data_IF_240050864739
#
_entry.id   IF_240050864739
#
_cell.length_a   1.000
_cell.length_b   1.000
_cell.length_c   1.000
_cell.angle_alpha   90.00
_cell.angle_beta   90.00
_cell.angle_gamma   90.00
#
_symmetry.space_group_name_H-M   'P 1'
#
loop_
_entity.id
_entity.type
_entity.pdbx_description
1 polymer ?
#
# COMPACT_ATOMS: atom_id res chain seq x y z
N UNK A 1 6.63 13.60 1.36
CA UNK A 1 6.67 13.29 0.06
C UNK A 1 6.30 11.94 -0.02
N UNK A 2 5.68 11.64 -1.02
CA UNK A 2 4.84 9.91 -0.94
C UNK A 2 4.68 9.72 -2.61
N UNK A 3 5.45 8.59 -2.98
CA UNK A 3 5.90 8.41 -4.24
C UNK A 3 4.79 6.99 -4.80
N UNK A 4 4.27 6.83 -5.55
CA UNK A 4 3.90 5.70 -6.30
C UNK A 4 4.80 4.88 -7.11
N UNK A 5 5.08 3.69 -6.75
CA UNK A 5 5.91 2.43 -7.39
C UNK A 5 5.00 1.62 -8.23
N UNK A 6 4.05 1.40 -7.75
CA UNK A 6 2.53 0.59 -9.05
C UNK A 6 1.23 0.73 -7.99
N UNK A 7 0.24 0.87 -8.69
CA UNK A 7 -1.08 0.68 -8.81
C UNK A 7 -1.55 -0.45 -9.26
N UNK A 8 -2.36 -1.46 -8.45
CA UNK A 8 -3.50 -2.50 -8.96
C UNK A 8 -4.63 -2.83 -8.41
N UNK A 9 -5.59 -2.97 -9.28
CA UNK A 9 -6.87 -3.50 -8.85
C UNK A 9 -6.41 -4.95 -8.18
N UNK A 10 -7.25 -5.15 -7.10
CA UNK A 10 -7.50 -5.89 -6.32
C UNK A 10 -9.08 -6.53 -6.19
N UNK A 11 -9.26 -7.29 -7.80
CA UNK A 11 -10.82 -7.79 -7.37
C UNK A 11 -12.11 -6.81 -6.88
N UNK A 12 -13.01 -7.51 -6.23
CA UNK A 12 -13.66 -6.61 -5.17
C UNK A 12 -13.38 -5.78 -4.43
N UNK A 13 -12.33 -6.12 -3.78
CA UNK A 13 -11.48 -5.27 -2.64
C UNK A 13 -11.02 -3.87 -2.87
N UNK A 14 -10.73 -3.88 -3.73
CA UNK A 14 -10.51 -2.28 -4.51
C UNK A 14 -9.23 -1.73 -5.23
N UNK A 15 -8.63 -0.76 -5.28
CA UNK A 15 -7.36 -0.37 -5.49
C UNK A 15 -6.31 -0.59 -4.54
N UNK A 16 -5.11 -1.00 -5.15
CA UNK A 16 -4.10 -0.76 -3.99
C UNK A 16 -3.04 -0.39 -4.85
N UNK A 17 -2.10 0.49 -3.86
CA UNK A 17 -1.03 1.19 -4.04
C UNK A 17 0.22 0.94 -3.53
N UNK A 18 1.16 0.68 -3.67
CA UNK A 18 3.13 0.64 -3.42
C UNK A 18 2.94 2.23 -3.32
N UNK A 19 3.35 2.68 -1.94
CA UNK A 19 3.66 3.89 -1.52
C UNK A 19 4.54 3.71 -0.75
N UNK A 20 5.68 4.79 -1.50
CA UNK A 20 7.05 4.88 -0.76
C UNK A 20 7.03 6.24 -0.06
N UNK A 21 7.61 6.28 1.50
CA UNK A 21 7.35 7.10 2.14
C UNK A 21 7.66 6.91 3.79
N UNK A 22 8.40 8.02 4.00
CA UNK A 22 8.77 8.30 5.37
C UNK A 22 8.08 8.28 6.50
N UNK A 23 6.81 8.22 6.17
CA UNK A 23 6.18 9.16 7.34
C UNK A 23 5.85 7.42 8.20
N UNK A 24 5.50 7.99 9.33
CA UNK A 24 5.15 7.61 10.92
C UNK A 24 3.74 6.38 10.49
N UNK A 25 3.71 6.07 8.98
CA UNK A 25 2.42 5.35 8.60
C UNK A 25 1.46 6.04 8.59
N UNK A 26 0.66 6.03 7.01
CA UNK A 26 -1.05 6.72 6.73
C UNK A 26 -1.81 6.00 7.35
N UNK A 27 -2.47 7.03 8.24
CA UNK A 27 -3.68 6.29 8.61
C UNK A 27 -4.85 5.99 8.00
N UNK A 28 -6.01 5.47 8.72
CA UNK A 28 -7.44 4.91 7.65
C UNK A 28 -7.84 6.51 7.43
N UNK A 29 -8.45 7.01 6.15
CA UNK A 29 -8.83 8.11 6.21
C UNK A 29 -8.06 9.70 5.85
N UNK A 30 -6.70 8.97 5.72
CA UNK A 30 -5.86 10.21 5.03
C UNK A 30 -6.61 10.16 3.54
N UNK A 31 -6.43 11.59 2.87
CA UNK A 31 -6.80 11.89 1.52
C UNK A 31 -5.05 12.15 0.93
N UNK A 32 -4.88 11.67 -0.12
CA UNK A 32 -3.58 11.46 -1.15
C UNK A 32 -4.06 12.26 -2.00
N UNK A 33 -3.36 13.40 -1.95
CA UNK A 33 -3.93 14.23 -3.52
C UNK A 33 -2.56 14.09 -4.74
N UNK A 34 -2.50 13.84 -5.95
CA UNK A 34 -1.46 14.03 -7.04
C UNK A 34 -1.40 15.17 -7.36
N UNK A 35 0.10 15.30 -7.38
CA UNK A 35 0.74 16.58 -7.72
C UNK A 35 0.82 17.21 -9.39
N UNK A 36 0.01 15.88 -10.24
CA UNK A 36 0.07 15.86 -11.73
C UNK A 36 -1.32 15.44 -12.03
N UNK A 37 -2.33 15.21 -11.34
CA UNK A 37 -3.67 14.96 -12.15
C UNK A 37 -4.25 15.55 -11.21
N UNK A 38 -4.43 16.12 -10.18
CA UNK A 38 -5.11 16.49 -9.20
C UNK A 38 -5.82 15.46 -8.52
N UNK A 39 -6.04 14.16 -8.95
CA UNK A 39 -7.12 13.29 -8.32
C UNK A 39 -6.69 12.92 -6.76
N UNK A 40 -7.23 12.32 -6.17
CA UNK A 40 -8.04 12.60 -5.20
C UNK A 40 -8.05 11.00 -4.45
N UNK A 41 -7.06 10.43 -3.62
CA UNK A 41 -7.37 8.75 -2.84
C UNK A 41 -7.69 8.90 -1.20
N UNK A 42 -8.05 8.29 -0.88
CA UNK A 42 -8.53 7.73 0.45
C UNK A 42 -7.93 6.80 1.06
N UNK A 43 -7.02 6.68 2.08
CA UNK A 43 -6.59 5.39 2.67
C UNK A 43 -7.38 4.89 3.35
N UNK A 44 -7.81 3.47 2.70
CA UNK A 44 -8.42 2.36 3.75
C UNK A 44 -8.16 2.04 4.20
N UNK A 45 -6.59 1.66 4.48
CA UNK A 45 -5.98 0.43 5.30
C UNK A 45 -4.32 0.03 4.38
N UNK A 46 -4.03 -0.24 5.48
CA UNK A 46 -2.15 -1.20 5.49
C UNK A 46 -2.70 -2.48 4.49
N UNK A 47 -1.91 -2.92 3.92
CA UNK A 47 -2.33 -4.43 3.60
C UNK A 47 -1.08 -5.04 4.10
N UNK A 48 -1.77 -6.07 4.97
CA UNK A 48 -0.71 -7.02 5.24
C UNK A 48 -0.57 -8.04 5.09
N UNK A 49 -0.21 -8.78 5.08
CA UNK A 49 0.47 -10.25 4.76
C UNK A 49 0.54 -11.57 5.56
N UNK A 50 -0.64 -12.48 5.71
CA UNK A 50 -1.10 -13.28 7.28
C UNK A 50 0.61 -14.27 7.05
N UNK A 51 1.04 -14.73 5.87
CA UNK A 51 2.40 -15.31 5.71
C UNK A 51 3.44 -14.92 6.54
N UNK A 52 3.93 -13.24 6.58
CA UNK A 52 4.72 -12.60 6.88
C UNK A 52 4.56 -11.69 8.27
N UNK A 53 3.12 -11.20 8.55
CA UNK A 53 2.79 -10.62 9.59
C UNK A 53 3.25 -10.13 10.86
N UNK A 54 4.21 -11.09 11.57
CA UNK A 54 5.06 -10.98 12.12
C UNK A 54 6.09 -10.52 12.25
N UNK A 55 7.04 -10.24 11.04
CA UNK A 55 8.22 -9.35 10.47
C UNK A 55 7.70 -8.19 9.55
N UNK A 56 6.78 -7.89 9.46
CA UNK A 56 6.10 -6.75 8.83
C UNK A 56 6.44 -5.68 9.91
N UNK A 57 6.76 -4.44 9.11
CA UNK A 57 6.68 -3.04 10.01
C UNK A 57 5.35 -2.51 10.28
N UNK A 58 4.90 -2.33 11.48
CA UNK A 58 3.66 -2.50 11.45
C UNK A 58 3.85 -0.65 12.11
N UNK A 59 2.83 -0.05 12.22
CA UNK A 59 2.28 1.27 12.43
C UNK A 59 1.64 1.87 13.34
N UNK A 60 1.55 1.90 14.47
CA UNK A 60 0.28 1.88 15.54
C UNK A 60 -1.20 2.68 14.96
N UNK A 61 -0.97 3.82 14.43
CA UNK A 61 -2.06 4.90 13.81
C UNK A 61 -2.71 3.82 12.56
N UNK A 62 -2.38 3.17 11.81
CA UNK A 62 -2.64 2.58 10.89
C UNK A 62 -4.08 1.32 10.93
N UNK A 63 -4.98 1.31 10.21
CA UNK A 63 -5.85 0.31 10.23
C UNK A 63 -5.23 -0.61 9.42
N UNK A 64 -5.18 -1.91 9.71
CA UNK A 64 -4.27 -3.38 9.12
C UNK A 64 -5.42 -3.69 8.56
N UNK A 65 -5.51 -4.29 7.03
CA UNK A 65 -6.26 -5.10 5.85
C UNK A 65 -5.49 -6.26 6.00
N UNK A 66 -5.39 -7.32 6.64
CA UNK A 66 -4.99 -8.75 6.55
C UNK A 66 -5.05 -8.95 5.19
N UNK A 67 -4.18 -10.03 4.38
CA UNK A 67 -4.77 -10.50 3.26
C UNK A 67 -3.91 -12.09 3.19
N UNK A 68 -4.76 -13.39 2.97
CA UNK A 68 -4.60 -14.53 3.07
C UNK A 68 -3.55 -14.63 1.64
N UNK A 69 -2.52 -14.83 1.42
CA UNK A 69 -2.27 -15.50 -0.53
C UNK A 69 -1.77 -17.22 -0.14
N UNK A 70 -2.45 -17.69 -0.76
CA UNK A 70 -2.47 -19.25 -1.43
C UNK A 70 -0.45 -19.26 -2.44
N UNK A 71 0.02 -20.45 -2.23
CA UNK A 71 0.89 -20.71 -3.26
C UNK A 71 1.01 -22.09 -3.35
N UNK A 72 1.95 -22.13 -4.71
CA UNK A 72 2.04 -23.24 -5.24
C UNK A 72 2.82 -24.26 -4.51
N UNK A 73 4.02 -23.26 -4.17
CA UNK A 73 5.47 -23.94 -3.66
C UNK A 73 5.71 -23.48 -2.42
N UNK A 74 6.87 -23.76 -1.75
CA UNK A 74 7.36 -23.35 -0.76
C UNK A 74 8.39 -22.04 -1.29
N UNK A 75 8.83 -22.48 -2.79
CA UNK A 75 10.03 -21.33 -3.04
C UNK A 75 9.26 -19.69 -3.25
N UNK A 76 7.75 -20.40 -3.60
CA UNK A 76 6.65 -18.83 -4.19
C UNK A 76 6.89 -18.41 -3.07
N UNK A 77 6.42 -18.94 -1.75
CA UNK A 77 6.44 -18.30 -0.10
C UNK A 77 7.29 -17.67 0.08
N UNK A 78 8.07 -18.17 0.13
CA UNK A 78 10.03 -17.55 0.36
C UNK A 78 10.27 -16.59 -0.46
N UNK A 79 9.65 -16.81 -2.04
CA UNK A 79 10.43 -15.50 -2.40
C UNK A 79 9.51 -14.09 -2.08
N UNK A 80 8.08 -14.49 -2.10
CA UNK A 80 7.06 -13.23 -1.61
C UNK A 80 7.31 -12.93 -0.25
N UNK A 81 7.64 -13.36 0.49
CA UNK A 81 8.10 -13.18 1.90
C UNK A 81 9.60 -12.14 2.05
N UNK A 82 10.54 -12.79 1.00
CA UNK A 82 11.51 -11.85 0.57
C UNK A 82 11.33 -10.71 0.11
N UNK A 83 10.59 -10.65 -1.28
CA UNK A 83 9.89 -9.22 -1.72
C UNK A 83 9.12 -8.46 -0.75
N UNK A 84 8.28 -8.55 0.20
CA UNK A 84 7.90 -7.81 1.02
C UNK A 84 8.36 -6.81 1.99
N UNK A 85 9.21 -8.49 2.38
CA UNK A 85 10.71 -7.45 3.57
C UNK A 85 11.60 -6.56 2.67
N UNK A 86 12.15 -6.54 1.79
CA UNK A 86 12.79 -5.87 0.93
C UNK A 86 12.25 -4.80 0.27
N UNK A 87 11.10 -4.20 0.27
CA UNK A 87 10.20 -3.62 0.05
C UNK A 87 9.95 -2.50 1.06
N UNK A 88 9.58 -3.15 2.18
CA UNK A 88 9.61 -2.90 3.35
C UNK A 88 10.69 -1.52 4.16
N UNK A 89 11.67 -2.39 3.88
CA UNK A 89 13.12 -1.92 4.19
C UNK A 89 13.64 -0.57 3.11
N UNK A 90 13.18 -0.70 2.35
CA UNK A 90 12.92 0.72 1.39
C UNK A 90 12.17 1.60 1.91
N UNK A 91 10.82 1.39 2.26
CA UNK A 91 9.99 2.21 3.19
C UNK A 91 9.01 2.31 2.10
N UNK A 92 8.71 1.37 1.30
CA UNK A 92 7.51 0.80 0.64
C UNK A 92 6.87 0.48 0.80
N UNK A 93 5.51 0.50 0.91
CA UNK A 93 3.89 -0.21 1.60
C UNK A 93 3.00 0.15 1.00
N UNK A 94 2.13 -1.08 0.62
CA UNK A 94 1.10 -1.36 0.07
C UNK A 94 -0.24 -1.30 0.68
N UNK A 95 -0.93 0.25 0.26
CA UNK A 95 -2.22 0.11 0.75
C UNK A 95 -3.27 -0.10 -0.23
N UNK A 96 -4.58 -0.20 0.68
CA UNK A 96 -5.95 0.04 0.04
C UNK A 96 -6.13 1.33 -0.04
N UNK A 97 -6.41 1.90 -1.19
CA UNK A 97 -6.66 3.05 -1.78
C UNK A 97 -7.95 3.38 -2.14
N UNK A 98 -9.25 4.23 -1.94
CA UNK A 98 -10.15 4.49 -2.76
C UNK A 98 -10.56 6.28 -3.33
N UNK A 99 -11.15 5.88 -4.74
CA UNK A 99 -11.72 6.87 -4.91
C UNK A 99 -12.90 6.97 -5.82
N UNK A 100 -13.53 7.29 -6.08
CA UNK A 100 -15.13 7.32 -6.71
C UNK A 100 -14.71 7.00 -8.20
N UNK A 101 -13.46 7.27 -9.11
CA UNK A 101 -14.07 6.77 -10.18
C UNK A 101 -12.85 5.76 -10.55
N UNK A 102 -12.65 4.77 -9.15
CA UNK A 102 -11.78 3.30 -9.05
C UNK A 102 -10.92 3.81 -9.73
N UNK A 103 -10.41 4.78 -9.79
CA UNK A 103 -8.99 5.08 -10.95
C UNK A 103 -7.35 4.60 -9.84
N UNK A 104 -6.34 3.86 -10.76
CA UNK A 104 -5.63 3.68 -10.30
C UNK A 104 -4.41 4.64 -10.81
N UNK A 105 -3.60 4.90 -9.25
CA UNK A 105 -2.81 6.27 -9.59
C UNK A 105 -1.28 5.49 -10.37
N UNK A 106 -0.29 6.74 -10.91
CA UNK A 106 0.34 6.31 -12.05
C UNK A 106 1.35 5.98 -11.14
N UNK A 107 2.89 5.30 -12.13
CA UNK A 107 4.18 4.41 -11.46
C UNK A 107 4.50 6.81 -11.37
N UNK A 108 5.72 6.10 -10.55
CA UNK A 108 6.40 7.87 -10.13
C UNK A 108 5.12 8.70 -9.90
N UNK A 109 4.24 8.91 -9.74
CA UNK A 109 3.43 9.61 -9.27
C UNK A 109 3.71 10.18 -7.78
N UNK A 110 3.25 11.58 -7.87
CA UNK A 110 3.67 11.90 -6.67
C UNK A 110 2.55 12.58 -5.81
N UNK A 111 2.34 12.26 -4.32
CA UNK A 111 0.99 12.22 -3.83
C UNK A 111 1.43 13.36 -2.50
N UNK A 112 0.57 13.99 -2.01
CA UNK A 112 0.47 14.80 -1.10
C UNK A 112 -0.22 14.55 0.22
N UNK A 113 -0.26 14.29 1.39
CA UNK A 113 -1.16 13.89 2.33
C UNK A 113 -1.60 14.75 2.77
N UNK A 114 -3.01 15.35 2.56
CA UNK A 114 -3.66 16.81 2.90
C UNK A 114 -4.52 16.77 4.58
N UNK A 115 -3.94 15.55 5.17
CA UNK A 115 -4.63 15.46 6.25
C UNK A 115 -3.80 14.69 7.46
N UNK A 116 -2.19 14.73 7.32
CA UNK A 116 -1.37 13.61 7.77
C UNK A 116 -0.91 14.11 9.23
#
# INVERSE_FOLDING_TARGET
MLFVKQGFNISKNGVVAEIQHSHNGLPNGTFLQSTISNKIWEIKGRLTFSHVEHLQVLFENETLSPMLMSFASTEQLEKSKSEILKSEKANIFQYIIYNRENSIPKDGEELIAINL
#
